data_IF_489850775260
#
_entry.id   IF_489850775260
#
_cell.length_a   1.000
_cell.length_b   1.000
_cell.length_c   1.000
_cell.angle_alpha   90.00
_cell.angle_beta   90.00
_cell.angle_gamma   90.00
#
_symmetry.space_group_name_H-M   'P 1'
#
loop_
_entity.id
_entity.type
_entity.pdbx_description
1 polymer ?
#
# COMPACT_ATOMS: atom_id res chain seq x y z
N UNK A 1 6.22 -11.16 -15.34
CA UNK A 1 7.20 -9.82 -14.73
C UNK A 1 6.81 -9.65 -13.60
N UNK A 2 7.47 -10.02 -12.35
CA UNK A 2 7.11 -9.77 -10.79
C UNK A 2 7.34 -8.65 -10.51
N UNK A 3 6.27 -7.01 -11.00
CA UNK A 3 6.72 -5.99 -11.02
C UNK A 3 6.92 -5.62 -9.02
N UNK A 4 8.38 -5.20 -8.87
CA UNK A 4 7.99 -5.17 -7.46
C UNK A 4 8.32 -3.26 -7.55
N UNK A 5 7.14 -3.07 -6.65
CA UNK A 5 7.18 -1.58 -6.20
C UNK A 5 7.85 -0.77 -4.85
N UNK A 6 8.65 -0.19 -4.65
CA UNK A 6 9.64 0.47 -3.53
C UNK A 6 8.60 1.66 -2.75
N UNK A 7 9.14 1.26 -1.28
CA UNK A 7 8.15 2.45 -0.88
C UNK A 7 8.36 3.68 -1.27
N UNK A 8 9.29 4.34 -1.55
CA UNK A 8 9.64 5.34 -2.83
C UNK A 8 8.60 5.69 -3.84
N UNK A 9 8.19 4.64 -4.13
CA UNK A 9 7.16 4.52 -5.60
C UNK A 9 6.24 4.99 -4.91
N UNK A 10 5.25 4.10 -4.08
CA UNK A 10 4.17 4.23 -3.55
C UNK A 10 3.72 5.60 -2.95
N UNK A 11 5.15 6.31 -1.84
CA UNK A 11 5.03 7.54 -1.78
C UNK A 11 4.57 8.40 -2.65
N UNK A 12 5.63 8.58 -3.57
CA UNK A 12 5.61 9.35 -4.82
C UNK A 12 4.09 9.30 -5.59
N UNK A 13 3.51 7.94 -5.88
CA UNK A 13 2.12 7.81 -6.88
C UNK A 13 0.97 8.46 -5.69
N UNK A 14 0.95 8.02 -4.81
CA UNK A 14 0.07 8.58 -3.51
C UNK A 14 0.26 10.32 -2.84
N UNK A 15 1.16 10.78 -3.58
CA UNK A 15 1.70 12.02 -2.75
C UNK A 15 1.73 12.38 -1.18
N UNK A 16 1.99 10.63 -0.43
CA UNK A 16 2.01 10.68 0.87
C UNK A 16 3.67 10.54 1.09
N UNK A 17 3.65 11.15 2.77
CA UNK A 17 5.30 10.39 3.47
C UNK A 17 4.98 9.22 3.64
N UNK A 18 6.41 8.10 3.78
CA UNK A 18 6.53 7.18 4.18
C UNK A 18 5.76 6.81 5.24
N UNK A 19 5.61 7.50 6.27
CA UNK A 19 4.63 7.58 7.48
C UNK A 19 3.34 7.51 7.39
N UNK A 20 2.93 7.99 6.89
CA UNK A 20 1.32 8.15 6.38
C UNK A 20 0.76 6.55 5.55
N UNK A 21 1.96 6.21 4.97
CA UNK A 21 1.83 4.99 4.10
C UNK A 21 1.53 3.64 5.29
N UNK A 22 2.83 3.87 6.05
CA UNK A 22 2.75 2.56 7.50
C UNK A 22 1.33 2.80 8.02
N UNK A 23 0.98 4.19 8.82
CA UNK A 23 -0.35 4.42 8.98
C UNK A 23 -1.54 4.22 8.74
N UNK A 24 -1.12 3.45 7.32
CA UNK A 24 -2.27 3.35 6.38
C UNK A 24 -2.57 1.59 6.69
N UNK A 25 -1.57 0.73 7.04
CA UNK A 25 -1.25 -0.53 7.01
C UNK A 25 -2.51 -0.51 8.45
N UNK A 26 -3.10 0.49 9.61
CA UNK A 26 -3.64 0.28 10.14
C UNK A 26 -5.24 0.59 10.21
N UNK A 27 -6.08 -0.32 10.17
CA UNK A 27 -7.30 0.16 10.20
C UNK A 27 -7.74 1.16 10.72
N UNK A 28 -7.27 1.59 12.09
CA UNK A 28 -7.30 3.10 12.82
C UNK A 28 -7.19 4.09 12.54
N UNK A 29 -6.02 3.97 11.45
CA UNK A 29 -5.61 5.62 11.07
C UNK A 29 -5.74 5.22 9.24
N UNK A 30 -6.15 4.57 8.47
CA UNK A 30 -6.57 4.62 7.22
C UNK A 30 -8.34 5.65 7.18
N UNK A 31 -7.29 6.22 5.81
CA UNK A 31 -8.42 7.12 5.59
C UNK A 31 -10.06 6.36 5.71
N UNK A 32 -10.92 7.25 5.92
CA UNK A 32 -11.79 6.53 5.86
C UNK A 32 -12.99 6.29 4.07
N UNK A 33 -12.00 6.44 3.16
CA UNK A 33 -12.32 5.99 2.08
C UNK A 33 -11.32 5.31 1.33
N UNK A 34 -10.66 4.40 2.45
CA UNK A 34 -10.87 2.82 2.20
C UNK A 34 -11.25 1.83 2.72
N UNK A 35 -11.75 0.70 1.61
CA UNK A 35 -12.15 -0.24 2.07
C UNK A 35 -11.24 -1.45 2.89
N UNK A 36 -10.24 -1.30 3.49
CA UNK A 36 -9.67 -2.22 4.10
C UNK A 36 -7.83 -1.67 4.33
N UNK A 37 -7.51 -2.10 5.33
CA UNK A 37 -6.11 -1.00 5.61
C UNK A 37 -5.11 -1.51 4.87
N UNK A 38 -3.86 -0.85 4.10
CA UNK A 38 -3.17 -0.76 3.40
C UNK A 38 -2.39 -2.10 3.13
N UNK A 39 -1.82 -3.08 2.10
CA UNK A 39 -0.85 -4.11 2.61
C UNK A 39 0.72 -3.84 3.16
N UNK A 40 0.72 -5.02 4.08
CA UNK A 40 1.80 -4.78 4.30
C UNK A 40 3.26 -5.03 3.10
N UNK A 41 4.71 -5.33 3.59
CA UNK A 41 5.59 -5.22 2.55
C UNK A 41 5.42 -6.96 2.56
N UNK A 42 5.87 -7.42 0.99
CA UNK A 42 5.59 -8.76 0.58
C UNK A 42 6.81 -9.95 1.30
N UNK A 43 7.93 -8.78 1.59
CA UNK A 43 9.24 -9.46 1.32
C UNK A 43 9.96 -9.58 3.03
N UNK A 44 9.96 -10.24 3.52
CA UNK A 44 10.35 -10.20 5.13
C UNK A 44 11.89 -10.28 4.84
N UNK A 45 12.07 -8.85 5.84
CA UNK A 45 13.45 -8.06 5.49
C UNK A 45 14.07 -7.34 5.25
N UNK A 46 13.08 -7.40 4.25
CA UNK A 46 13.16 -5.42 3.26
C UNK A 46 11.68 -5.12 3.27
N UNK A 47 11.32 -3.97 4.70
CA UNK A 47 9.92 -3.23 4.49
C UNK A 47 9.70 -2.36 3.48
N UNK A 48 10.70 -2.25 2.57
CA UNK A 48 10.68 -1.48 1.51
C UNK A 48 10.57 -2.04 -0.03
N UNK A 49 9.27 -2.54 0.08
CA UNK A 49 9.34 -3.72 -0.91
C UNK A 49 7.65 -4.42 -1.04
N UNK A 50 7.37 -4.37 -2.08
CA UNK A 50 5.95 -4.78 -2.32
C UNK A 50 5.84 -5.35 -3.92
N UNK A 51 4.85 -6.08 -3.76
CA UNK A 51 4.36 -6.59 -5.32
C UNK A 51 3.56 -6.13 -5.13
N UNK A 52 3.57 -5.37 -6.87
CA UNK A 52 2.68 -4.91 -7.44
C UNK A 52 1.01 -5.31 -7.47
N UNK A 53 0.78 -6.80 -7.71
CA UNK A 53 -0.03 -7.43 -7.38
C UNK A 53 -1.12 -7.14 -6.49
N UNK A 54 -0.14 -7.33 -4.93
CA UNK A 54 -0.47 -6.93 -3.79
C UNK A 54 -1.28 -5.81 -3.56
N UNK A 55 -0.54 -4.51 -4.11
CA UNK A 55 -0.87 -3.21 -4.35
C UNK A 55 -1.93 -3.18 -5.39
N UNK A 56 -2.65 -3.40 -6.43
CA UNK A 56 -3.24 -3.79 -7.39
C UNK A 56 -4.66 -4.40 -7.00
N UNK A 57 -3.80 -5.25 -6.48
CA UNK A 57 -5.49 -5.96 -5.94
C UNK A 57 -6.21 -5.23 -4.25
N UNK A 58 -5.76 -4.85 -3.49
CA UNK A 58 -5.79 -4.01 -2.88
C UNK A 58 -6.49 -2.41 -3.31
N UNK A 59 -6.01 -1.84 -4.17
CA UNK A 59 -6.77 -0.58 -5.15
C UNK A 59 -8.10 -0.66 -6.08
N UNK A 60 -8.02 -2.40 -6.09
CA UNK A 60 -9.29 -3.20 -7.21
C UNK A 60 -10.45 -3.24 -6.22
N UNK A 61 -10.19 -3.82 -5.02
CA UNK A 61 -10.84 -4.03 -3.20
C UNK A 61 -11.31 -2.61 -3.27
N UNK A 62 -11.32 -0.97 -3.81
CA UNK A 62 -11.34 0.10 -3.54
C UNK A 62 -12.65 0.57 -4.65
N UNK A 63 -12.82 -0.28 -5.50
CA UNK A 63 -14.15 0.01 -7.01
C UNK A 63 -15.10 -1.13 -6.03
N UNK A 64 -15.94 -0.62 -4.93
CA UNK A 64 -17.34 -1.03 -4.94
C UNK A 64 -18.21 0.49 -5.85
N UNK A 65 -18.50 -0.48 -7.25
CA UNK A 65 -19.73 0.75 -7.40
C UNK A 65 -21.09 0.00 -7.72
#
# INVERSE_FOLDING_TARGET
MDDILVTSDLTSRYKISRKTLWSWQSADTMPRGFVCPFPPPDWPGNPNRWRSESIKEWEDKKKIN
#
